data_IF_263189852627
#
_entry.id   IF_263189852627
#
_cell.length_a   1.000
_cell.length_b   1.000
_cell.length_c   1.000
_cell.angle_alpha   90.00
_cell.angle_beta   90.00
_cell.angle_gamma   90.00
#
_symmetry.space_group_name_H-M   'P 1'
#
loop_
_entity.id
_entity.type
_entity.pdbx_description
1 polymer ?
#
# COMPACT_ATOMS: atom_id res chain seq x y z
N UNK A 1 37.60 -27.18 157.95
CA UNK A 1 36.64 -28.54 158.28
C UNK A 1 35.34 -27.98 156.84
N UNK A 2 35.17 -28.74 156.00
CA UNK A 2 35.60 -31.06 156.06
C UNK A 2 35.09 -31.08 154.57
N UNK A 3 35.93 -31.72 153.70
CA UNK A 3 35.81 -33.23 153.67
C UNK A 3 35.00 -33.69 152.99
N UNK A 4 35.40 -34.52 152.26
CA UNK A 4 34.68 -35.95 151.51
C UNK A 4 33.70 -35.95 150.44
N UNK A 5 33.35 -36.61 149.31
CA UNK A 5 33.80 -37.42 148.77
C UNK A 5 32.76 -37.84 147.60
N UNK A 6 33.32 -38.68 146.27
CA UNK A 6 32.96 -38.35 145.28
C UNK A 6 31.41 -39.54 144.85
N UNK A 7 30.67 -39.64 143.79
CA UNK A 7 29.75 -40.23 143.23
C UNK A 7 29.91 -40.03 141.91
N UNK A 8 30.42 -41.48 141.77
CA UNK A 8 30.14 -41.77 140.04
C UNK A 8 28.84 -41.28 139.45
N UNK A 9 29.45 -40.65 137.91
CA UNK A 9 28.54 -40.51 136.99
C UNK A 9 27.79 -41.80 136.36
N UNK A 10 25.94 -42.16 135.89
CA UNK A 10 26.30 -42.88 135.26
C UNK A 10 25.91 -42.43 133.72
N UNK A 11 26.60 -43.49 132.93
CA UNK A 11 27.17 -43.59 131.46
C UNK A 11 25.31 -43.11 131.01
N UNK A 12 25.25 -42.25 130.10
CA UNK A 12 24.53 -41.70 129.46
C UNK A 12 24.37 -42.54 128.53
N UNK A 13 22.72 -43.51 128.32
CA UNK A 13 22.55 -44.15 126.91
C UNK A 13 22.74 -43.62 126.18
N UNK A 14 23.17 -44.12 124.94
CA UNK A 14 23.22 -43.47 123.35
C UNK A 14 22.19 -43.07 122.71
N UNK A 15 20.82 -43.75 123.31
CA UNK A 15 19.36 -43.38 123.11
C UNK A 15 19.33 -41.72 123.02
N UNK A 16 19.91 -41.41 124.17
CA UNK A 16 19.40 -40.14 124.65
C UNK A 16 19.84 -39.24 124.23
N UNK A 17 21.69 -39.12 123.77
CA UNK A 17 22.06 -38.48 122.62
C UNK A 17 21.83 -38.43 121.62
N UNK A 18 20.92 -39.63 120.76
CA UNK A 18 20.44 -39.68 119.16
C UNK A 18 18.71 -38.90 119.59
N UNK A 19 18.55 -38.85 120.77
CA UNK A 19 17.13 -37.63 120.78
C UNK A 19 17.68 -36.25 121.33
N UNK A 20 18.30 -35.99 121.82
CA UNK A 20 18.70 -34.49 121.91
C UNK A 20 19.35 -33.92 120.37
N UNK A 21 19.97 -34.83 119.60
CA UNK A 21 20.37 -34.57 118.27
C UNK A 21 19.08 -33.90 117.13
N UNK A 22 18.38 -35.05 117.59
CA UNK A 22 16.76 -35.08 116.94
C UNK A 22 16.02 -33.96 117.02
N UNK A 23 15.70 -33.20 118.48
CA UNK A 23 15.20 -32.34 119.10
C UNK A 23 15.50 -31.02 118.38
N UNK A 24 17.35 -31.04 118.70
CA UNK A 24 17.55 -29.84 117.64
C UNK A 24 17.24 -29.71 116.45
N UNK A 25 17.69 -30.70 115.50
CA UNK A 25 17.26 -30.83 114.22
C UNK A 25 15.55 -30.80 113.53
N UNK A 26 14.76 -30.41 114.95
CA UNK A 26 13.43 -30.28 114.49
C UNK A 26 13.37 -28.96 115.03
N UNK A 27 13.97 -28.07 116.05
CA UNK A 27 13.92 -27.04 116.41
C UNK A 27 14.20 -25.93 115.01
N UNK A 28 15.66 -26.79 114.78
CA UNK A 28 16.01 -26.20 113.11
C UNK A 28 14.97 -25.88 112.02
N UNK A 29 13.92 -26.89 111.79
CA UNK A 29 13.01 -27.31 111.20
C UNK A 29 11.71 -26.08 111.07
N UNK A 30 11.42 -25.95 112.52
CA UNK A 30 10.49 -25.35 112.03
C UNK A 30 10.91 -23.70 112.60
N UNK A 31 11.92 -23.60 113.08
CA UNK A 31 12.58 -22.22 112.57
C UNK A 31 12.52 -21.88 111.05
N UNK A 32 12.94 -23.16 110.64
CA UNK A 32 12.59 -22.96 108.90
C UNK A 32 11.57 -22.33 108.11
N UNK A 33 10.87 -23.26 108.69
CA UNK A 33 9.18 -23.30 108.37
C UNK A 33 8.39 -21.84 108.95
N UNK A 34 8.89 -21.24 109.63
CA UNK A 34 8.49 -20.16 110.18
C UNK A 34 8.80 -19.01 109.52
N UNK A 35 10.48 -19.00 109.06
CA UNK A 35 10.79 -17.77 108.30
C UNK A 35 10.33 -18.67 106.90
N UNK A 36 9.94 -19.37 106.46
CA UNK A 36 9.18 -19.75 105.19
C UNK A 36 7.73 -18.96 105.02
N UNK A 37 7.17 -19.35 106.46
CA UNK A 37 5.65 -18.01 106.21
C UNK A 37 6.07 -17.29 106.62
N UNK A 38 7.05 -16.49 107.08
CA UNK A 38 7.05 -15.14 107.29
C UNK A 38 7.30 -14.32 106.01
N UNK A 39 8.03 -14.99 105.12
CA UNK A 39 8.40 -15.04 103.66
C UNK A 39 7.46 -14.54 102.65
N UNK A 40 6.22 -15.44 102.99
CA UNK A 40 4.85 -15.95 101.95
C UNK A 40 3.84 -14.79 102.20
N UNK A 41 3.72 -14.32 104.05
CA UNK A 41 2.96 -13.31 104.00
C UNK A 41 3.78 -11.97 103.86
N UNK A 42 5.21 -12.01 103.50
CA UNK A 42 5.75 -10.85 102.37
C UNK A 42 5.01 -10.78 101.60
N UNK A 43 4.65 -11.83 100.55
CA UNK A 43 4.63 -11.61 98.87
C UNK A 43 3.65 -10.34 98.93
N UNK A 44 3.75 -10.30 98.03
CA UNK A 44 3.29 -8.31 97.77
C UNK A 44 1.98 -9.06 96.23
N UNK A 45 1.14 -8.49 96.24
CA UNK A 45 -0.31 -8.27 95.78
C UNK A 45 -0.26 -8.34 94.16
N UNK A 46 0.20 -8.70 93.65
CA UNK A 46 0.02 -8.23 91.99
C UNK A 46 -1.42 -8.71 91.24
N UNK A 47 -1.94 -8.40 92.11
CA UNK A 47 -3.77 -8.64 91.79
C UNK A 47 -4.43 -7.50 90.68
N UNK A 48 -3.40 -6.27 90.96
CA UNK A 48 -3.80 -5.01 90.49
C UNK A 48 -3.25 -4.93 89.19
N UNK A 49 -1.73 -5.37 89.27
CA UNK A 49 -0.53 -5.55 87.88
C UNK A 49 -1.65 -6.82 87.23
N UNK A 50 -2.13 -7.50 87.23
CA UNK A 50 -2.67 -8.33 86.56
C UNK A 50 -4.01 -7.93 86.03
N UNK A 51 -4.55 -7.08 86.68
CA UNK A 51 -5.79 -6.43 86.16
C UNK A 51 -5.50 -5.13 85.37
N UNK A 52 -4.68 -4.95 85.69
CA UNK A 52 -4.36 -3.89 84.82
C UNK A 52 -3.61 -4.16 83.04
N UNK A 53 -3.04 -5.37 83.16
CA UNK A 53 -2.45 -6.57 82.21
C UNK A 53 -3.90 -6.82 80.89
N UNK A 54 -4.81 -7.23 82.44
CA UNK A 54 -6.19 -7.89 81.55
C UNK A 54 -7.11 -6.80 80.99
N UNK A 55 -7.11 -5.56 81.40
CA UNK A 55 -7.69 -4.36 80.54
C UNK A 55 -6.84 -3.98 79.55
N UNK A 56 -5.37 -4.00 79.33
CA UNK A 56 -4.74 -3.59 77.95
C UNK A 56 -4.29 -4.86 76.76
N UNK A 57 -4.80 -6.06 77.69
CA UNK A 57 -5.44 -7.14 76.71
C UNK A 57 -6.51 -6.87 75.86
N UNK A 58 -8.01 -6.63 76.58
CA UNK A 58 -9.39 -5.95 75.94
C UNK A 58 -9.10 -5.10 74.87
N UNK A 59 -7.96 -3.76 75.58
CA UNK A 59 -7.98 -2.68 74.55
C UNK A 59 -7.17 -3.59 72.96
N UNK A 60 -6.58 -3.95 73.44
CA UNK A 60 -5.31 -4.54 71.88
C UNK A 60 -6.38 -5.45 71.37
N UNK A 61 -7.17 -6.18 72.07
CA UNK A 61 -8.35 -7.16 71.12
C UNK A 61 -9.27 -6.29 70.69
N UNK A 62 -9.63 -5.00 71.16
CA UNK A 62 -10.90 -4.36 70.75
C UNK A 62 -10.17 -3.51 69.61
N UNK A 63 -9.07 -3.08 69.37
CA UNK A 63 -7.87 -2.61 68.45
C UNK A 63 -7.94 -3.30 67.06
N UNK A 64 -7.52 -4.89 67.64
CA UNK A 64 -7.40 -6.07 66.79
C UNK A 64 -9.01 -5.68 65.39
N UNK A 65 -9.81 -6.48 66.30
CA UNK A 65 -11.17 -6.58 66.26
C UNK A 65 -11.92 -5.53 65.43
N UNK A 66 -11.40 -3.78 65.51
CA UNK A 66 -11.93 -2.66 65.01
C UNK A 66 -11.02 -2.44 63.90
N UNK A 67 -9.63 -2.65 63.73
CA UNK A 67 -9.03 -2.68 62.62
C UNK A 67 -9.21 -3.62 61.46
N UNK A 68 -9.49 -5.32 61.92
CA UNK A 68 -10.07 -6.35 61.16
C UNK A 68 -11.02 -6.06 60.59
N UNK A 69 -12.35 -5.14 61.19
CA UNK A 69 -13.65 -4.93 60.21
C UNK A 69 -13.43 -3.60 59.45
N UNK A 70 -11.92 -3.17 59.50
CA UNK A 70 -11.74 -1.97 58.29
C UNK A 70 -11.49 -2.25 56.71
N UNK A 71 -12.13 -1.71 55.80
CA UNK A 71 -12.25 -1.76 54.46
C UNK A 71 -10.73 -1.82 54.07
N UNK A 72 -9.85 -1.49 54.71
CA UNK A 72 -8.63 -1.62 54.24
C UNK A 72 -8.23 -3.07 54.01
N UNK A 73 -8.48 -4.33 54.56
CA UNK A 73 -8.30 -5.36 54.25
C UNK A 73 -8.51 -5.90 53.45
N UNK A 74 -10.10 -5.45 52.90
CA UNK A 74 -10.94 -5.93 51.29
C UNK A 74 -10.06 -5.62 49.98
N UNK A 75 -9.01 -4.57 49.94
CA UNK A 75 -8.16 -3.91 49.05
C UNK A 75 -7.60 -4.98 49.03
N UNK A 76 -6.98 -6.44 48.78
CA UNK A 76 -6.27 -6.90 48.41
C UNK A 76 -5.22 -6.01 46.94
N UNK A 77 -3.95 -6.27 46.70
CA UNK A 77 -3.01 -5.99 45.59
C UNK A 77 -3.84 -6.56 45.06
N UNK A 78 -4.46 -7.84 44.84
CA UNK A 78 -4.57 -8.78 43.99
C UNK A 78 -5.98 -8.84 43.34
N UNK A 79 -6.44 -8.13 44.09
CA UNK A 79 -7.97 -7.72 43.81
C UNK A 79 -8.31 -6.55 43.03
N UNK A 80 -7.24 -5.68 43.15
CA UNK A 80 -6.61 -4.32 42.65
C UNK A 80 -6.41 -4.31 41.31
N UNK A 81 -5.39 -5.54 41.21
CA UNK A 81 -4.45 -5.86 39.81
C UNK A 81 -6.24 -6.48 38.94
N UNK A 82 -6.76 -7.45 39.65
CA UNK A 82 -8.01 -7.96 38.64
C UNK A 82 -8.81 -6.62 38.32
N UNK A 83 -9.44 -6.25 39.10
CA UNK A 83 -10.02 -4.77 38.99
C UNK A 83 -9.68 -3.99 37.59
N UNK A 84 -8.18 -3.67 37.78
CA UNK A 84 -7.42 -2.76 36.87
C UNK A 84 -7.33 -3.37 35.22
N UNK A 85 -7.27 -4.96 35.26
CA UNK A 85 -6.95 -5.73 34.34
C UNK A 85 -8.71 -6.23 33.19
N UNK A 86 -9.59 -6.26 34.39
CA UNK A 86 -10.74 -6.24 33.58
C UNK A 86 -11.33 -4.78 33.07
N UNK A 87 -11.26 -3.82 33.56
CA UNK A 87 -11.67 -2.08 33.71
C UNK A 87 -10.12 -2.14 31.95
N UNK A 88 -9.11 -2.38 32.05
CA UNK A 88 -7.93 -2.16 30.91
C UNK A 88 -8.72 -3.18 29.99
N UNK A 89 -9.10 -4.41 29.84
CA UNK A 89 -9.26 -5.51 28.78
C UNK A 89 -10.73 -4.86 28.33
N UNK A 90 -11.90 -3.30 28.75
CA UNK A 90 -13.07 -3.02 28.26
C UNK A 90 -12.61 -1.92 27.64
N UNK A 91 -11.44 -1.19 28.35
CA UNK A 91 -10.99 -0.03 28.01
C UNK A 91 -10.46 -0.16 25.93
N UNK A 92 -9.96 -1.34 26.48
CA UNK A 92 -9.03 -1.85 25.23
C UNK A 92 -10.05 -2.67 24.38
N UNK A 93 -10.95 -2.99 24.42
CA UNK A 93 -11.87 -3.61 23.80
C UNK A 93 -12.52 -2.80 22.51
N UNK A 94 -13.14 -1.66 23.08
CA UNK A 94 -13.58 -0.59 22.43
C UNK A 94 -12.33 0.16 20.92
N UNK A 95 -11.19 0.14 21.52
CA UNK A 95 -9.72 0.51 21.13
C UNK A 95 -9.67 -0.28 19.92
N UNK A 96 -9.68 -1.54 19.94
CA UNK A 96 -9.30 -2.70 19.25
C UNK A 96 -10.08 -2.67 18.20
N UNK A 97 -11.84 -2.77 18.67
CA UNK A 97 -12.74 -2.39 17.51
C UNK A 97 -12.38 -1.74 16.65
N UNK A 98 -12.16 0.13 16.78
CA UNK A 98 -11.48 0.71 16.76
C UNK A 98 -10.47 0.80 15.29
N UNK A 99 -9.44 0.24 15.95
CA UNK A 99 -8.02 -0.17 15.39
C UNK A 99 -8.57 -1.35 14.04
N UNK A 100 -9.40 -1.93 14.37
CA UNK A 100 -9.65 -2.97 13.36
C UNK A 100 -10.37 -2.77 12.12
N UNK A 101 -11.03 -1.67 12.68
CA UNK A 101 -12.51 -0.96 11.31
C UNK A 101 -11.26 -0.15 10.99
N UNK A 102 -10.55 0.53 11.44
CA UNK A 102 -9.25 1.70 11.02
C UNK A 102 -8.53 0.80 10.04
N UNK A 103 -7.65 -0.57 10.24
CA UNK A 103 -6.74 -1.40 9.27
C UNK A 103 -8.16 -1.76 7.77
N UNK A 104 -9.41 -2.28 8.67
CA UNK A 104 -9.89 -2.11 7.61
C UNK A 104 -10.39 -1.83 6.14
N UNK A 105 -10.60 0.07 6.88
CA UNK A 105 -10.91 0.89 6.16
C UNK A 105 -9.74 1.39 5.33
N UNK A 106 -8.67 1.44 5.40
CA UNK A 106 -6.90 1.22 5.10
C UNK A 106 -6.40 0.41 3.66
N UNK A 107 -7.01 -0.85 4.14
CA UNK A 107 -6.78 -1.97 3.42
C UNK A 107 -7.90 -1.94 2.04
N UNK A 108 -8.74 -1.52 2.45
CA UNK A 108 -10.05 -1.18 1.56
C UNK A 108 -9.37 -0.28 0.86
N UNK A 109 -9.34 0.78 1.06
CA UNK A 109 -8.75 1.78 0.42
C UNK A 109 -7.77 1.79 -0.35
N UNK A 110 -6.77 0.96 0.15
CA UNK A 110 -5.09 0.62 -0.86
C UNK A 110 -5.58 -0.18 -1.84
N UNK A 111 -6.39 -1.26 -1.68
CA UNK A 111 -6.59 -2.09 -2.67
C UNK A 111 -7.64 -1.53 -3.77
N UNK A 112 -8.33 -0.45 -3.46
CA UNK A 112 -9.08 0.02 -4.46
C UNK A 112 -7.87 1.32 -5.49
N UNK A 113 -7.25 1.80 -4.53
CA UNK A 113 -6.01 2.58 -5.42
C UNK A 113 -5.01 1.64 -6.26
N UNK A 114 -4.97 0.79 -6.01
CA UNK A 114 -4.00 -0.71 -6.63
C UNK A 114 -5.44 -0.93 -7.76
N UNK A 115 -6.53 -1.30 -7.84
CA UNK A 115 -7.14 -1.75 -8.39
C UNK A 115 -7.35 -0.63 -9.64
N UNK A 116 -7.46 1.00 -9.12
CA UNK A 116 -7.69 2.08 -10.04
C UNK A 116 -6.14 2.24 -10.59
N UNK A 117 -4.94 2.07 -9.85
CA UNK A 117 -3.62 2.36 -11.10
C UNK A 117 -3.40 1.15 -11.83
N UNK A 118 -3.80 0.09 -11.81
CA UNK A 118 -3.78 -0.88 -12.64
C UNK A 118 -4.67 -0.88 -13.56
N UNK A 119 -6.14 -0.55 -13.52
CA UNK A 119 -7.15 0.59 -14.54
C UNK A 119 -6.60 1.55 -15.47
N UNK A 120 -5.84 2.62 -14.69
CA UNK A 120 -5.32 4.04 -15.09
C UNK A 120 -3.98 3.47 -16.28
N UNK A 121 -3.06 2.64 -15.44
CA UNK A 121 -1.76 1.97 -16.09
C UNK A 121 -2.21 1.24 -17.23
N UNK A 122 -3.45 0.58 -17.31
CA UNK A 122 -3.84 0.00 -18.72
C UNK A 122 -4.23 0.63 -19.68
N UNK A 123 -5.26 1.73 -18.92
CA UNK A 123 -5.91 2.71 -20.11
C UNK A 123 -4.87 3.74 -20.25
N UNK A 124 -3.62 3.80 -20.17
CA UNK A 124 -3.15 4.99 -20.89
C UNK A 124 -2.31 4.37 -21.74
N UNK A 125 -1.89 2.93 -21.79
CA UNK A 125 -1.00 1.95 -22.67
C UNK A 125 -1.63 1.64 -23.86
N UNK A 126 -3.12 1.55 -23.17
CA UNK A 126 -4.47 1.33 -24.59
C UNK A 126 -4.46 1.86 -25.42
N UNK A 127 -4.30 3.32 -24.45
CA UNK A 127 -4.76 4.35 -25.58
C UNK A 127 -3.31 5.12 -26.54
N UNK A 128 -2.03 5.11 -25.67
CA UNK A 128 -0.41 4.95 -26.46
C UNK A 128 -0.95 3.87 -27.96
N UNK A 129 -1.14 2.79 -27.49
CA UNK A 129 -0.95 1.73 -28.55
C UNK A 129 -2.21 2.20 -29.71
N UNK A 130 -4.04 3.02 -29.37
CA UNK A 130 -4.56 3.09 -30.27
C UNK A 130 -4.03 4.39 -30.99
N UNK A 131 -3.35 5.67 -29.97
CA UNK A 131 -2.77 6.75 -31.16
C UNK A 131 -1.80 6.35 -32.04
N UNK A 132 -0.87 5.36 -31.87
CA UNK A 132 0.15 4.82 -32.44
C UNK A 132 -1.02 4.26 -34.03
N UNK A 133 -1.40 3.24 -33.79
CA UNK A 133 -2.55 2.33 -34.51
C UNK A 133 -3.11 3.45 -35.33
N UNK A 134 -3.80 4.45 -35.07
CA UNK A 134 -4.40 5.25 -35.63
C UNK A 134 -3.42 7.13 -36.32
N UNK A 135 -2.50 7.15 -36.05
CA UNK A 135 -1.72 7.39 -36.32
C UNK A 135 -0.35 7.00 -37.43
N UNK A 136 -0.52 5.48 -37.50
CA UNK A 136 0.13 4.35 -38.39
C UNK A 136 -0.96 4.78 -40.21
N UNK A 137 -2.42 4.27 -39.59
CA UNK A 137 -3.15 4.59 -40.52
C UNK A 137 -3.47 5.38 -41.23
N UNK A 138 -3.27 6.74 -40.36
CA UNK A 138 -3.45 8.26 -41.18
C UNK A 138 -2.22 8.21 -41.92
N UNK A 139 -1.09 7.91 -41.80
CA UNK A 139 -0.32 8.29 -42.78
C UNK A 139 -0.23 7.09 -43.65
N UNK A 140 -0.25 5.82 -43.51
CA UNK A 140 -0.49 4.90 -44.41
C UNK A 140 -1.51 5.17 -45.45
N UNK A 141 -3.07 5.96 -45.04
CA UNK A 141 -3.81 6.28 -46.09
C UNK A 141 -3.67 7.34 -46.42
N UNK A 142 -2.90 8.56 -46.11
CA UNK A 142 -2.16 9.64 -47.30
C UNK A 142 -1.16 8.89 -48.03
N UNK A 143 -0.75 7.90 -47.87
CA UNK A 143 0.71 7.70 -48.93
C UNK A 143 -0.16 6.69 -49.64
N UNK A 144 -0.94 5.98 -49.29
CA UNK A 144 -1.94 5.72 -50.39
C UNK A 144 -2.77 6.30 -51.55
N UNK A 145 -3.40 7.29 -51.03
CA UNK A 145 -3.75 8.93 -51.52
C UNK A 145 -2.86 9.21 -52.89
N UNK A 146 -1.86 8.95 -52.21
CA UNK A 146 -0.71 10.03 -52.87
C UNK A 146 -0.14 9.09 -54.05
N UNK A 147 -0.50 7.70 -54.37
CA UNK A 147 0.43 6.39 -55.01
C UNK A 147 -0.91 6.42 -56.08
N UNK A 148 -2.26 6.10 -55.56
CA UNK A 148 -3.17 5.51 -56.10
C UNK A 148 -3.61 5.84 -57.18
N UNK A 149 -3.65 7.40 -57.79
CA UNK A 149 -4.05 8.05 -58.91
C UNK A 149 -3.01 7.91 -60.04
N UNK A 150 -1.42 7.46 -59.71
CA UNK A 150 -0.67 7.45 -60.75
C UNK A 150 -0.38 6.16 -60.48
N UNK A 151 -1.00 4.76 -59.89
CA UNK A 151 -1.16 3.47 -60.65
C UNK A 151 -2.18 3.14 -61.11
N UNK A 152 -3.51 3.18 -60.56
CA UNK A 152 -4.73 3.20 -61.03
C UNK A 152 -4.87 3.81 -62.75
N UNK A 153 -4.50 4.69 -62.59
CA UNK A 153 -4.26 5.48 -64.17
C UNK A 153 -3.82 4.72 -64.92
N UNK A 154 -2.82 3.80 -64.67
CA UNK A 154 -1.58 2.92 -65.58
C UNK A 154 -2.41 1.42 -65.75
N UNK A 155 -3.35 1.00 -64.86
CA UNK A 155 -3.90 -0.30 -64.91
C UNK A 155 -4.72 -0.49 -65.45
N UNK A 156 -5.66 0.75 -65.87
CA UNK A 156 -7.07 0.93 -67.17
C UNK A 156 -6.72 0.45 -68.12
N UNK A 157 -7.75 0.09 -68.62
CA UNK A 157 -8.33 -0.69 -70.26
C UNK A 157 -7.84 0.64 -71.05
N UNK A 158 -6.80 0.49 -72.02
CA UNK A 158 -6.58 1.63 -73.39
C UNK A 158 -7.87 1.96 -73.87
N UNK A 159 -8.82 1.50 -74.10
CA UNK A 159 -9.97 2.10 -74.32
C UNK A 159 -11.01 3.28 -74.03
N UNK A 160 -10.92 3.07 -72.95
CA UNK A 160 -11.20 4.38 -72.32
C UNK A 160 -10.94 5.83 -72.10
N UNK A 161 -9.75 6.09 -72.57
CA UNK A 161 -9.12 7.45 -73.37
C UNK A 161 -8.81 8.43 -71.74
N UNK A 162 -9.10 7.69 -70.83
CA UNK A 162 -9.04 8.54 -69.25
C UNK A 162 -7.60 9.20 -69.38
N UNK A 163 -6.67 9.04 -69.45
CA UNK A 163 -4.97 9.52 -69.66
C UNK A 163 -5.50 10.87 -69.92
N UNK A 164 -5.52 10.71 -71.31
CA UNK A 164 -6.54 12.25 -72.31
C UNK A 164 -7.24 12.52 -72.04
N UNK A 165 -8.13 12.27 -71.69
CA UNK A 165 -9.60 12.91 -70.83
C UNK A 165 -9.06 14.11 -69.78
N UNK A 166 -8.28 13.07 -69.05
CA UNK A 166 -7.56 14.21 -67.24
C UNK A 166 -6.66 14.86 -67.92
N UNK A 167 -6.09 14.44 -69.52
CA UNK A 167 -4.77 15.55 -69.52
C UNK A 167 -5.86 16.98 -69.82
N UNK A 168 -6.86 16.62 -70.65
CA UNK A 168 -7.25 17.67 -71.40
C UNK A 168 -7.60 18.40 -69.97
N UNK A 169 -8.62 17.66 -69.04
CA UNK A 169 -9.42 18.54 -67.41
C UNK A 169 -8.17 19.06 -66.97
N UNK A 170 -7.02 18.48 -66.51
CA UNK A 170 -5.92 19.10 -65.56
C UNK A 170 -5.32 20.65 -67.02
N UNK A 171 -5.20 20.79 -68.45
CA UNK A 171 -4.87 21.71 -68.87
C UNK A 171 -6.08 22.83 -68.81
N UNK A 172 -7.38 22.30 -68.72
CA UNK A 172 -8.60 23.38 -68.62
C UNK A 172 -8.98 23.41 -69.94
N UNK A 173 -8.54 22.85 -70.83
CA UNK A 173 -9.29 23.37 -72.53
C UNK A 173 -10.26 22.10 -72.29
N UNK A 174 -11.59 22.67 -73.11
CA UNK A 174 -12.83 22.00 -73.63
C UNK A 174 -12.67 20.96 -74.55
N UNK A 175 -11.77 20.95 -75.48
CA UNK A 175 -11.47 19.30 -76.10
C UNK A 175 -9.84 19.26 -76.32
N UNK A 176 -9.92 17.83 -76.32
CA UNK A 176 -8.82 17.00 -76.28
C UNK A 176 -7.45 17.47 -77.44
N UNK A 177 -8.28 18.12 -78.81
CA UNK A 177 -7.68 19.27 -79.57
C UNK A 177 -7.01 20.06 -79.00
N UNK A 178 -7.88 20.74 -78.19
CA UNK A 178 -7.67 22.12 -77.93
C UNK A 178 -6.29 22.25 -76.53
N UNK A 179 -6.89 20.99 -75.77
CA UNK A 179 -5.20 20.79 -74.96
C UNK A 179 -4.68 20.17 -76.07
N UNK A 180 -4.03 19.55 -76.43
CA UNK A 180 -2.75 19.29 -77.09
C UNK A 180 -2.44 20.29 -77.96
N UNK A 181 -3.16 21.30 -78.77
CA UNK A 181 -2.50 22.42 -79.23
C UNK A 181 -2.23 23.67 -78.18
N UNK A 182 -2.32 23.60 -77.02
CA UNK A 182 -2.29 24.30 -76.11
C UNK A 182 -0.39 23.70 -75.00
N UNK A 183 -0.48 22.47 -75.15
CA UNK A 183 0.82 21.48 -74.85
C UNK A 183 1.68 21.99 -75.83
N UNK A 184 1.22 22.12 -77.45
CA UNK A 184 2.14 21.83 -78.23
C UNK A 184 2.79 23.11 -78.41
N UNK A 185 2.39 24.42 -78.24
CA UNK A 185 2.50 25.65 -77.98
C UNK A 185 3.19 26.04 -76.42
N UNK A 186 3.16 26.05 -75.79
CA UNK A 186 3.73 25.56 -74.34
C UNK A 186 5.30 25.15 -74.42
N UNK A 187 5.51 24.10 -75.25
CA UNK A 187 6.53 23.26 -75.21
C UNK A 187 7.49 24.06 -76.39
N UNK A 188 7.20 24.75 -77.47
CA UNK A 188 7.72 25.41 -78.85
C UNK A 188 6.74 26.24 -79.36
N UNK A 189 6.76 27.81 -79.57
CA UNK A 189 5.65 28.34 -80.24
C UNK A 189 6.64 28.34 -81.76
N UNK A 190 7.42 27.87 -81.87
CA UNK A 190 8.30 27.98 -83.30
C UNK A 190 8.12 26.86 -84.02
N UNK A 191 7.57 25.75 -83.37
CA UNK A 191 7.62 24.03 -83.79
C UNK A 191 5.84 24.07 -84.30
N UNK A 192 5.01 24.51 -83.00
CA UNK A 192 3.40 24.47 -83.46
C UNK A 192 3.33 25.28 -85.10
N UNK A 193 4.01 26.88 -85.17
CA UNK A 193 3.59 27.47 -86.21
C UNK A 193 4.36 26.40 -87.58
N UNK A 194 5.59 25.80 -87.64
CA UNK A 194 5.83 24.93 -88.82
C UNK A 194 5.39 24.06 -89.28
N UNK A 195 4.29 23.20 -87.52
CA UNK A 195 3.70 22.32 -88.44
C UNK A 195 2.02 22.80 -88.45
N UNK A 196 1.59 24.49 -88.00
CA UNK A 196 0.54 25.02 -88.61
C UNK A 196 0.82 25.57 -90.13
N UNK A 197 1.60 25.97 -90.47
CA UNK A 197 2.43 26.30 -91.54
C UNK A 197 1.79 24.87 -92.84
N UNK A 198 2.73 23.78 -92.18
CA UNK A 198 2.67 23.04 -93.11
C UNK A 198 1.20 21.88 -93.11
N UNK A 199 0.77 22.28 -92.15
CA UNK A 199 -1.19 21.53 -92.15
C UNK A 199 -2.05 22.79 -93.50
N UNK A 200 -1.36 23.61 -93.19
CA UNK A 200 -2.30 25.02 -93.86
C UNK A 200 -1.90 24.59 -95.76
N UNK A 201 -0.12 24.05 -95.94
CA UNK A 201 -0.37 23.59 -97.22
C UNK A 201 -0.48 22.64 -97.64
N UNK A 202 -0.45 21.80 -97.20
CA UNK A 202 -1.50 20.25 -97.14
C UNK A 202 -3.11 20.65 -97.06
N UNK A 203 -3.74 21.10 -96.49
CA UNK A 203 -5.08 21.26 -96.71
C UNK A 203 -5.25 21.94 -98.30
N UNK A 204 -4.78 23.18 -98.28
CA UNK A 204 -5.09 24.31 -99.07
C UNK A 204 -4.65 23.63 -100.75
N UNK A 205 -3.49 22.29 -100.76
CA UNK A 205 -3.29 21.66 -102.10
C UNK A 205 -3.95 20.37 -101.53
N UNK A 206 -4.71 19.95 -100.66
CA UNK A 206 -5.28 18.49 -100.49
C UNK A 206 -5.73 17.52 -101.90
N UNK A 207 -6.09 17.91 -102.69
CA UNK A 207 -7.11 17.72 -104.27
C UNK A 207 -5.11 17.04 -105.02
N UNK A 208 -4.63 17.75 -105.06
CA UNK A 208 -3.62 17.50 -105.71
C UNK A 208 -2.57 16.46 -104.99
N UNK A 209 -2.34 16.73 -103.92
CA UNK A 209 -2.07 15.49 -103.08
C UNK A 209 -2.53 14.21 -102.77
N UNK A 210 -3.83 14.20 -102.63
CA UNK A 210 -4.71 13.27 -103.01
C UNK A 210 -4.53 12.04 -104.28
N UNK A 211 -4.38 12.86 -105.35
CA UNK A 211 -4.07 12.23 -106.80
C UNK A 211 -2.67 11.89 -106.63
N UNK A 212 -1.41 12.58 -105.99
CA UNK A 212 -0.44 11.98 -106.38
C UNK A 212 -0.29 10.78 -105.36
N UNK A 213 -1.05 10.93 -104.18
CA UNK A 213 -0.74 9.61 -102.94
C UNK A 213 -1.11 8.66 -103.61
N UNK A 214 -2.23 8.42 -104.89
CA UNK A 214 -3.17 7.53 -105.15
C UNK A 214 -1.70 6.33 -105.63
N UNK A 215 -0.52 7.38 -107.00
CA UNK A 215 0.05 6.53 -107.48
C UNK A 215 1.14 6.09 -107.20
N UNK A 216 1.59 6.68 -105.90
CA UNK A 216 2.96 6.73 -105.11
C UNK A 216 2.72 5.25 -103.87
N UNK A 217 1.41 5.01 -103.55
CA UNK A 217 0.62 4.10 -102.58
C UNK A 217 0.64 2.99 -103.75
N UNK A 218 0.34 2.84 -104.88
CA UNK A 218 0.40 1.98 -105.68
C UNK A 218 1.86 1.49 -106.25
N UNK A 219 2.73 2.09 -106.71
CA UNK A 219 4.18 2.17 -107.20
C UNK A 219 5.29 1.55 -105.62
N UNK A 220 4.43 1.96 -104.69
CA UNK A 220 5.32 2.33 -103.60
C UNK A 220 6.74 3.10 -103.40
N UNK A 221 6.40 4.30 -104.56
CA UNK A 221 8.00 4.85 -104.87
C UNK A 221 7.62 6.39 -104.83
N UNK A 222 8.66 7.00 -104.00
CA UNK A 222 8.18 8.53 -104.24
C UNK A 222 7.96 9.13 -105.76
N UNK A 223 7.10 10.20 -105.91
CA UNK A 223 6.72 10.36 -106.81
C UNK A 223 6.72 12.62 -106.55
N UNK A 224 7.05 12.62 -107.89
CA UNK A 224 7.00 14.42 -107.64
C UNK A 224 5.64 15.14 -107.68
N UNK A 225 5.23 15.77 -106.68
CA UNK A 225 3.79 16.41 -106.90
C UNK A 225 4.06 17.96 -106.59
N UNK A 226 3.65 18.63 -107.77
CA UNK A 226 3.30 20.09 -107.89
C UNK A 226 2.09 20.81 -106.67
N UNK A 227 2.88 21.48 -105.71
CA UNK A 227 1.86 22.21 -104.68
C UNK A 227 2.36 23.27 -104.89
N UNK A 228 1.33 24.20 -104.77
CA UNK A 228 1.13 25.55 -104.93
C UNK A 228 1.04 26.18 -103.42
N UNK A 229 2.41 27.21 -103.15
CA UNK A 229 2.69 27.81 -101.92
C UNK A 229 1.86 29.64 -101.97
N UNK A 230 0.99 29.55 -101.26
CA UNK A 230 0.80 31.04 -100.91
C UNK A 230 1.52 31.67 -100.26
N UNK A 231 1.87 33.09 -100.39
CA UNK A 231 2.23 33.94 -99.79
C UNK A 231 1.98 33.88 -97.87
N UNK A 232 2.39 33.55 -97.11
CA UNK A 232 2.29 34.20 -95.44
C UNK A 232 1.16 35.18 -95.78
N UNK A 233 0.34 35.53 -95.41
CA UNK A 233 -0.19 36.77 -94.66
C UNK A 233 -0.36 37.13 -93.39
#
# INVERSE_FOLDING_TARGET
MDTNLPSLAPEADPAAHAFARLAEKVDLLEAAIAGLAAKREAAPDYSETLGEIAVLLQKVREAINTLARRPAMTLTPDAMAEQIAAAGKTARAEDSAAIGQARDRINKAAARLEYLAGTIATAREQRRHRLWAAGIGVLAGMLAWSILPGVTLRAMPQSWHMPESMAAHIIGEPTLWDAGTRLLRADSQQDWNTLTEAATILRDNREAIEKCQAPAGKAKKPVHCTVEIRPAS
#
